data_IF_355577368408
#
_entry.id   IF_355577368408
#
_cell.length_a   1.000
_cell.length_b   1.000
_cell.length_c   1.000
_cell.angle_alpha   90.00
_cell.angle_beta   90.00
_cell.angle_gamma   90.00
#
_symmetry.space_group_name_H-M   'P 1'
#
loop_
_entity.id
_entity.type
_entity.pdbx_description
1 polymer ?
#
# COMPACT_ATOMS: atom_id res chain seq x y z
N UNK A 1 6.82 4.27 -6.82
CA UNK A 1 7.29 4.34 -5.28
C UNK A 1 8.30 3.94 -4.48
N UNK A 2 8.93 3.65 -2.98
CA UNK A 2 9.37 3.62 -2.56
C UNK A 2 9.85 2.35 -1.38
N UNK A 3 10.10 1.46 -0.99
CA UNK A 3 9.65 0.00 -0.08
C UNK A 3 11.24 0.40 0.56
N UNK A 4 10.95 0.53 1.92
CA UNK A 4 11.58 0.75 3.09
C UNK A 4 11.52 -0.63 3.96
N UNK A 5 12.57 -1.45 3.83
CA UNK A 5 13.61 -2.76 4.39
C UNK A 5 14.06 -2.22 5.96
N UNK A 6 14.30 -2.91 6.86
CA UNK A 6 15.20 -3.16 8.00
C UNK A 6 16.18 -4.29 8.26
N UNK A 7 17.16 -4.24 8.06
CA UNK A 7 18.46 -5.44 8.23
C UNK A 7 18.78 -5.34 9.62
N UNK A 8 19.00 -6.30 10.41
CA UNK A 8 20.60 -6.00 11.56
C UNK A 8 21.31 -5.79 11.02
N UNK A 9 22.49 -5.26 11.46
CA UNK A 9 24.20 -4.79 10.61
C UNK A 9 24.63 -5.72 10.20
N UNK A 10 25.04 -6.21 8.72
CA UNK A 10 25.73 -7.16 8.23
C UNK A 10 24.90 -8.32 7.73
N UNK A 11 23.34 -7.97 7.63
CA UNK A 11 22.39 -9.04 7.68
C UNK A 11 21.59 -8.79 6.06
N UNK A 12 22.22 -7.48 5.52
CA UNK A 12 21.93 -7.24 4.10
C UNK A 12 22.26 -8.38 3.03
N UNK A 13 20.89 -9.19 2.25
CA UNK A 13 21.25 -9.76 1.45
C UNK A 13 21.92 -9.23 -0.11
N UNK A 14 22.87 -9.87 -0.88
CA UNK A 14 23.71 -9.48 -1.49
C UNK A 14 22.31 -9.53 -3.05
N UNK A 15 21.29 -10.16 -2.85
CA UNK A 15 19.93 -10.26 -3.55
C UNK A 15 19.33 -9.74 -3.23
N UNK A 16 17.77 -8.88 -3.67
CA UNK A 16 16.63 -9.01 -3.02
C UNK A 16 15.96 -9.46 -4.32
N UNK A 17 14.55 -10.57 -4.27
CA UNK A 17 13.77 -10.50 -4.53
C UNK A 17 12.36 -9.54 -4.78
N UNK A 18 11.84 -8.76 -5.89
CA UNK A 18 11.01 -7.60 -5.57
C UNK A 18 9.33 -8.40 -5.18
N UNK A 19 9.32 -9.83 -4.90
CA UNK A 19 8.52 -10.34 -4.61
C UNK A 19 8.35 -10.87 -2.92
N UNK A 20 9.53 -10.33 -2.52
CA UNK A 20 9.84 -10.54 -0.95
C UNK A 20 9.97 -8.84 -0.78
N UNK A 21 9.58 -7.85 -1.46
CA UNK A 21 10.15 -6.36 -1.04
C UNK A 21 9.00 -5.95 -0.80
N UNK A 22 8.49 -5.56 0.56
CA UNK A 22 7.30 -5.11 0.91
C UNK A 22 7.48 -4.14 2.25
N UNK A 23 6.59 -2.65 2.30
CA UNK A 23 7.03 -2.19 3.18
C UNK A 23 6.09 -2.77 4.49
N UNK A 24 6.87 -3.23 5.71
CA UNK A 24 5.85 -3.35 6.98
C UNK A 24 5.04 -3.02 7.58
N UNK A 25 3.94 -2.95 7.07
CA UNK A 25 2.46 -2.65 7.72
C UNK A 25 2.38 -3.09 9.33
N UNK A 26 1.61 -2.34 10.01
CA UNK A 26 1.40 -2.68 11.30
C UNK A 26 -0.18 -3.78 11.37
N UNK A 27 -0.77 -4.14 9.78
CA UNK A 27 -1.37 -4.84 9.66
C UNK A 27 -1.24 -5.31 8.34
N UNK A 28 -0.51 -6.82 7.96
CA UNK A 28 -0.21 -7.31 6.83
C UNK A 28 -1.36 -7.07 5.19
N UNK A 29 -0.84 -6.61 4.24
CA UNK A 29 -1.67 -7.08 3.14
C UNK A 29 -1.41 -8.69 2.23
N UNK A 30 -1.50 -9.64 2.79
CA UNK A 30 -0.98 -10.54 1.39
C UNK A 30 -1.24 -10.36 0.01
N UNK A 31 -0.16 -11.23 -0.58
CA UNK A 31 -0.25 -11.17 -1.77
C UNK A 31 0.15 -9.41 -2.60
N UNK A 32 0.55 -8.52 -1.59
CA UNK A 32 0.84 -7.53 -2.64
C UNK A 32 2.22 -6.81 -2.04
N UNK A 33 2.52 -6.34 -2.82
CA UNK A 33 3.51 -5.16 -2.39
C UNK A 33 3.13 -4.01 -2.30
N UNK A 34 3.63 -3.20 -1.14
CA UNK A 34 3.27 -2.35 -0.49
C UNK A 34 4.77 -1.28 -0.35
N UNK A 35 4.21 0.21 -1.02
CA UNK A 35 5.87 1.24 -0.66
C UNK A 35 5.08 2.62 -0.53
N UNK A 36 5.84 3.62 -0.05
CA UNK A 36 5.64 5.11 0.71
C UNK A 36 5.38 5.48 -1.29
N UNK A 37 5.04 6.51 -1.03
CA UNK A 37 4.56 7.38 -2.53
C UNK A 37 3.37 8.75 -2.15
N UNK A 38 3.52 9.17 -3.23
CA UNK A 38 2.95 10.81 -2.91
C UNK A 38 3.42 11.46 -2.04
N UNK A 39 3.32 12.65 -2.06
CA UNK A 39 3.68 13.88 -1.56
C UNK A 39 4.62 13.55 -0.20
N UNK A 40 3.88 13.35 1.18
CA UNK A 40 4.45 12.71 2.24
C UNK A 40 5.59 11.75 1.77
N UNK A 41 5.91 11.21 0.95
CA UNK A 41 7.49 10.51 0.56
C UNK A 41 8.46 10.40 1.51
N UNK A 42 9.26 12.16 1.49
CA UNK A 42 10.16 12.45 2.25
C UNK A 42 10.20 12.41 3.79
N UNK A 43 8.85 12.94 4.47
CA UNK A 43 8.15 12.46 5.96
C UNK A 43 8.34 11.18 6.30
N UNK A 44 7.60 10.40 5.38
CA UNK A 44 6.96 8.82 5.33
C UNK A 44 9.32 8.29 5.54
N UNK A 45 9.65 8.76 5.10
CA UNK A 45 11.16 8.20 5.07
C UNK A 45 11.88 8.48 6.32
N UNK A 46 11.75 10.09 6.67
CA UNK A 46 12.21 10.15 8.26
C UNK A 46 11.55 9.45 9.23
N UNK A 47 10.45 9.11 9.49
CA UNK A 47 10.11 7.97 10.27
C UNK A 47 10.55 6.94 10.29
N UNK A 48 10.50 6.34 9.17
CA UNK A 48 11.66 4.76 8.94
C UNK A 48 12.50 5.16 9.15
N UNK A 49 13.58 5.83 8.61
CA UNK A 49 14.97 6.44 9.70
C UNK A 49 15.16 6.51 11.13
N UNK A 50 14.48 7.37 11.46
CA UNK A 50 14.29 6.98 12.76
C UNK A 50 14.03 5.59 13.86
N UNK A 51 13.35 5.13 13.19
CA UNK A 51 12.94 3.94 13.52
C UNK A 51 14.18 2.98 13.35
N UNK A 52 15.16 3.05 12.55
CA UNK A 52 16.04 2.50 12.15
C UNK A 52 17.22 2.56 12.91
N UNK A 53 17.44 3.94 13.25
CA UNK A 53 18.13 4.60 14.49
C UNK A 53 18.09 4.07 15.72
N UNK A 54 16.44 4.13 16.11
CA UNK A 54 16.32 3.67 17.75
C UNK A 54 16.62 2.15 17.72
N UNK A 55 16.52 1.47 16.84
CA UNK A 55 16.50 -0.26 17.07
C UNK A 55 17.45 -0.83 16.37
N UNK A 56 19.27 0.59 15.77
CA UNK A 56 20.40 0.02 15.50
C UNK A 56 19.96 -0.85 14.52
N UNK A 57 18.72 -0.83 13.22
CA UNK A 57 18.84 -1.85 11.98
C UNK A 57 19.82 -0.50 11.11
N UNK A 58 19.99 -1.10 9.96
CA UNK A 58 19.99 -0.90 8.72
C UNK A 58 19.22 -0.86 8.20
N UNK A 59 18.77 0.24 7.28
CA UNK A 59 17.65 0.92 6.67
C UNK A 59 18.17 0.78 4.99
N UNK A 60 17.39 -0.09 4.22
CA UNK A 60 17.49 -0.15 2.60
C UNK A 60 16.41 0.60 2.13
N UNK A 61 16.31 1.02 0.83
CA UNK A 61 15.63 1.89 0.33
C UNK A 61 15.32 1.06 -1.07
N UNK A 62 14.10 0.56 -1.91
CA UNK A 62 14.12 -0.14 -2.97
C UNK A 62 13.23 0.62 -3.56
N UNK A 63 13.83 1.44 -4.65
CA UNK A 63 12.97 2.24 -5.22
C UNK A 63 11.78 1.23 -6.76
N UNK A 64 10.77 1.42 -6.95
CA UNK A 64 10.18 0.80 -7.64
C UNK A 64 9.01 1.74 -8.45
N UNK A 65 9.65 1.24 -9.80
CA UNK A 65 8.55 2.12 -11.34
C UNK A 65 7.48 0.87 -11.61
N UNK A 66 6.64 1.36 -11.52
CA UNK A 66 5.20 0.60 -11.27
C UNK A 66 4.60 0.95 -12.90
N UNK A 67 4.46 0.43 -13.84
CA UNK A 67 3.37 0.65 -14.74
C UNK A 67 2.07 0.46 -14.59
N UNK A 68 1.17 0.40 -15.43
CA UNK A 68 -0.40 0.22 -15.73
C UNK A 68 -0.51 0.48 -16.97
N UNK A 69 -1.51 -0.39 -17.37
CA UNK A 69 -2.33 -0.30 -18.85
C UNK A 69 -3.30 0.61 -19.08
N UNK A 70 -4.04 1.14 -18.40
CA UNK A 70 -5.00 2.11 -18.57
C UNK A 70 -4.58 3.98 -17.70
N UNK A 71 -4.79 4.79 -18.09
CA UNK A 71 -3.83 5.81 -17.81
C UNK A 71 -4.65 6.26 -16.36
N UNK A 72 -4.05 6.60 -15.52
CA UNK A 72 -4.82 7.17 -14.37
C UNK A 72 -5.43 8.35 -14.32
N UNK A 73 -6.93 8.11 -13.82
CA UNK A 73 -7.81 9.36 -13.34
C UNK A 73 -7.16 10.10 -12.96
N UNK A 74 -7.38 11.73 -13.46
CA UNK A 74 -6.36 12.79 -12.44
C UNK A 74 -7.34 13.64 -11.88
N UNK A 75 -8.68 13.49 -12.08
CA UNK A 75 -9.77 14.17 -11.11
C UNK A 75 -10.17 12.91 -10.06
N UNK A 76 -10.99 13.10 -9.52
CA UNK A 76 -11.88 12.81 -8.02
C UNK A 76 -13.07 11.35 -8.75
N UNK A 77 -12.84 10.23 -9.24
CA UNK A 77 -12.99 9.11 -9.47
C UNK A 77 -14.26 8.80 -9.15
N UNK A 78 -15.50 8.89 -9.87
CA UNK A 78 -17.35 8.46 -9.35
C UNK A 78 -16.79 6.88 -9.59
N UNK A 79 -18.02 6.35 -8.88
CA UNK A 79 -17.89 4.81 -9.72
C UNK A 79 -18.36 4.38 -10.64
N UNK A 80 -19.22 5.20 -11.41
CA UNK A 80 -19.42 4.61 -12.87
C UNK A 80 -18.32 4.93 -14.14
N UNK A 81 -17.08 5.44 -13.65
CA UNK A 81 -15.57 5.49 -14.44
C UNK A 81 -15.25 3.96 -14.11
N UNK A 82 -14.73 3.86 -12.37
CA UNK A 82 -14.02 2.64 -12.51
C UNK A 82 -13.40 1.93 -12.99
N UNK A 83 -14.34 1.36 -13.65
CA UNK A 83 -14.34 0.16 -15.07
C UNK A 83 -13.00 0.44 -16.29
N UNK A 84 -12.93 1.82 -16.38
CA UNK A 84 -12.18 2.56 -17.36
C UNK A 84 -11.15 2.99 -16.96
N UNK A 85 -10.45 2.71 -15.70
CA UNK A 85 -9.43 2.67 -15.55
C UNK A 85 -8.70 1.33 -14.23
N UNK A 86 -7.44 0.67 -14.32
CA UNK A 86 -6.63 -0.15 -13.60
C UNK A 86 -6.06 0.42 -12.39
N UNK A 87 -5.94 1.95 -11.66
CA UNK A 87 -5.31 1.98 -11.18
C UNK A 87 -6.71 2.54 -10.26
N UNK A 88 -6.27 2.55 -8.96
CA UNK A 88 -7.49 3.49 -8.15
C UNK A 88 -6.16 4.13 -6.73
N UNK A 89 -6.98 5.46 -6.56
CA UNK A 89 -6.61 6.27 -5.74
C UNK A 89 -7.95 6.79 -4.95
N UNK A 90 -7.25 6.09 -3.24
CA UNK A 90 -8.08 6.45 -2.64
C UNK A 90 -8.28 8.20 -2.14
N UNK A 91 -7.09 8.89 -2.37
CA UNK A 91 -7.40 10.31 -2.44
C UNK A 91 -7.76 10.91 -3.11
N UNK A 92 -8.39 10.07 -4.20
CA UNK A 92 -9.00 11.08 -5.23
C UNK A 92 -10.39 9.92 -5.85
N UNK A 93 -10.69 9.08 -4.84
CA UNK A 93 -12.24 8.38 -4.98
C UNK A 93 -13.23 9.76 -4.75
N UNK A 94 -14.32 9.24 -5.47
CA UNK A 94 -15.51 10.65 -4.78
C UNK A 94 -16.06 10.06 -4.09
N UNK A 95 -17.01 10.80 -2.42
CA UNK A 95 -17.44 10.27 -1.63
C UNK A 95 -18.27 9.19 -1.82
N UNK A 96 -19.32 9.07 -2.65
CA UNK A 96 -20.01 8.15 -3.46
C UNK A 96 -19.23 6.35 -3.98
N UNK A 97 -18.17 6.92 -4.70
CA UNK A 97 -17.84 5.50 -4.66
C UNK A 97 -16.90 5.17 -3.01
N UNK A 98 -16.67 6.01 -2.66
CA UNK A 98 -15.86 5.62 -1.03
C UNK A 98 -17.14 5.05 -0.10
N UNK A 99 -18.38 5.66 -0.20
CA UNK A 99 -19.53 5.36 0.24
C UNK A 99 -19.63 3.73 -0.11
N UNK A 100 -19.36 3.52 -1.35
CA UNK A 100 -20.00 1.99 -2.53
C UNK A 100 -18.76 1.04 -1.43
N UNK A 101 -17.51 1.53 -1.73
CA UNK A 101 -16.18 0.43 -0.73
C UNK A 101 -16.81 0.33 0.71
N UNK A 102 -16.92 1.65 1.10
CA UNK A 102 -17.41 1.12 3.25
C UNK A 102 -18.67 0.42 3.36
N UNK A 103 -19.75 0.50 2.30
CA UNK A 103 -20.77 -1.07 2.66
C UNK A 103 -20.12 -2.36 2.95
N UNK A 104 -18.95 -2.62 1.24
CA UNK A 104 -18.43 -3.98 1.73
C UNK A 104 -17.85 -4.05 3.09
N UNK A 105 -16.60 -2.65 3.40
CA UNK A 105 -15.81 -3.29 4.33
C UNK A 105 -16.58 -3.20 5.45
N UNK A 106 -17.98 -3.11 6.01
CA UNK A 106 -18.49 -2.62 7.17
C UNK A 106 -19.34 -3.86 7.23
N UNK A 107 -19.79 -5.20 5.70
CA UNK A 107 -19.92 -6.42 6.17
C UNK A 107 -18.71 -7.11 6.30
N UNK A 108 -17.64 -7.19 5.77
CA UNK A 108 -16.15 -7.92 6.19
C UNK A 108 -15.81 -7.78 7.32
N UNK A 109 -15.62 -6.50 7.89
CA UNK A 109 -15.38 -6.78 9.46
C UNK A 109 -16.26 -7.25 10.06
N UNK A 110 -17.60 -7.26 10.25
CA UNK A 110 -18.48 -7.70 11.20
C UNK A 110 -18.48 -9.26 10.87
N UNK A 111 -18.42 -9.69 9.81
CA UNK A 111 -17.82 -10.90 9.36
C UNK A 111 -16.75 -11.73 10.25
N UNK A 112 -15.45 -10.97 9.76
CA UNK A 112 -14.38 -10.83 10.79
C UNK A 112 -13.77 -10.52 12.17
N UNK A 113 -15.29 -9.78 12.88
CA UNK A 113 -14.75 -9.67 14.20
C UNK A 113 -15.97 -9.69 14.94
N UNK A 114 -17.14 -9.85 14.23
CA UNK A 114 -18.08 -9.39 14.93
C UNK A 114 -19.01 -8.30 14.93
N UNK A 115 -20.43 -8.12 15.68
CA UNK A 115 -21.20 -6.92 15.18
C UNK A 115 -20.97 -5.94 16.53
N UNK A 116 -19.89 -6.02 17.53
CA UNK A 116 -19.53 -4.92 18.01
C UNK A 116 -18.25 -3.97 17.80
N UNK A 117 -17.95 -4.96 15.76
CA UNK A 117 -16.70 -3.84 15.15
C UNK A 117 -17.29 -2.69 14.45
N UNK A 118 -18.67 -2.91 14.82
CA UNK A 118 -19.24 -1.47 13.65
C UNK A 118 -18.76 0.11 14.46
N UNK A 119 -19.04 -0.39 15.59
CA UNK A 119 -18.59 0.76 16.76
C UNK A 119 -17.03 1.23 16.67
N UNK A 120 -16.40 0.05 16.10
CA UNK A 120 -14.44 0.54 16.49
C UNK A 120 -14.07 1.37 15.30
N UNK A 121 -14.99 1.98 14.38
CA UNK A 121 -14.34 2.55 12.88
C UNK A 121 -15.25 3.56 12.74
N UNK A 122 -14.50 4.56 12.80
CA UNK A 122 -15.18 6.14 11.62
C UNK A 122 -15.84 5.57 10.24
N UNK A 123 -16.11 5.44 10.09
CA UNK A 123 -16.93 4.65 9.21
C UNK A 123 -16.98 6.23 7.88
N UNK A 124 -17.28 7.21 8.53
CA UNK A 124 -17.30 8.35 8.02
C UNK A 124 -16.31 9.63 7.17
N UNK A 125 -14.92 8.47 7.64
CA UNK A 125 -13.33 8.51 7.32
C UNK A 125 -12.94 7.44 7.20
N UNK A 126 -13.57 6.71 5.60
CA UNK A 126 -12.68 5.33 4.79
C UNK A 126 -11.36 5.42 4.57
N UNK A 127 -10.44 6.84 4.87
CA UNK A 127 -9.30 6.63 4.74
C UNK A 127 -8.48 6.12 6.38
N UNK A 128 -9.42 6.32 7.20
CA UNK A 128 -8.73 6.23 8.55
C UNK A 128 -9.07 4.61 8.30
N UNK A 129 -10.28 4.10 8.18
CA UNK A 129 -10.45 2.59 8.66
C UNK A 129 -9.43 2.02 7.41
N UNK A 130 -8.95 2.34 5.95
CA UNK A 130 -8.34 1.64 4.83
C UNK A 130 -6.64 1.96 5.44
N UNK A 131 -6.44 2.77 6.58
CA UNK A 131 -5.14 3.01 6.87
C UNK A 131 -5.12 1.76 8.19
N UNK A 132 -5.97 1.45 9.24
CA UNK A 132 -6.03 0.12 10.01
C UNK A 132 -6.68 -1.12 9.38
N UNK A 133 -7.19 -1.36 8.55
CA UNK A 133 -7.76 -2.65 7.48
C UNK A 133 -7.02 -2.41 6.42
N UNK A 134 -5.74 -2.17 5.58
CA UNK A 134 -5.41 -2.76 4.47
C UNK A 134 -5.52 -4.15 3.84
N UNK A 135 -5.73 -4.83 4.73
CA UNK A 135 -5.77 -6.41 4.89
C UNK A 135 -6.85 -6.29 4.28
N UNK A 136 -7.75 -5.80 3.99
CA UNK A 136 -9.47 -6.03 3.38
C UNK A 136 -9.68 -5.59 1.84
N UNK A 137 -8.01 -4.65 1.07
CA UNK A 137 -7.85 -4.08 0.13
C UNK A 137 -8.20 -5.33 -1.23
N UNK A 138 -7.08 -6.62 -0.94
CA UNK A 138 -7.13 -7.77 -1.68
C UNK A 138 -8.45 -7.85 -1.82
N UNK A 139 -9.96 -8.03 -1.13
CA UNK A 139 -10.94 -8.45 -1.34
C UNK A 139 -11.98 -7.91 -1.45
N UNK A 140 -11.51 -6.12 -1.41
CA UNK A 140 -12.47 -5.53 -2.67
C UNK A 140 -11.93 -5.96 -3.91
N UNK A 141 -10.18 -6.41 -4.19
CA UNK A 141 -10.04 -6.38 -5.45
C UNK A 141 -10.51 -8.13 -6.34
N UNK A 142 -11.51 -8.30 -5.97
CA UNK A 142 -11.80 -9.81 -5.78
C UNK A 142 -13.40 -9.80 -6.13
N UNK A 143 -13.70 -8.36 -6.24
CA UNK A 143 -15.37 -7.93 -6.57
C UNK A 143 -14.94 -7.70 -8.14
N UNK A 144 -16.25 -8.31 -9.16
CA UNK A 144 -16.03 -8.05 -10.41
C UNK A 144 -15.82 -6.72 -10.57
N UNK A 145 -16.54 -5.39 -9.53
CA UNK A 145 -16.76 -4.16 -9.92
C UNK A 145 -14.97 -3.22 -9.71
N UNK A 146 -13.80 -4.26 -9.60
CA UNK A 146 -13.09 -3.83 -8.97
C UNK A 146 -11.42 -5.02 -9.50
N UNK A 147 -11.74 -6.04 -9.77
CA UNK A 147 -10.59 -7.01 -10.49
C UNK A 147 -9.99 -7.21 -11.09
N UNK A 148 -10.27 -5.46 -12.07
CA UNK A 148 -9.33 -5.15 -13.09
C UNK A 148 -8.68 -4.37 -12.39
N UNK A 149 -8.63 -3.37 -11.06
CA UNK A 149 -7.25 -2.86 -10.52
C UNK A 149 -6.30 -3.85 -10.33
N UNK A 150 -5.15 -3.02 -10.54
CA UNK A 150 -4.14 -3.69 -10.38
C UNK A 150 -3.38 -2.93 -9.25
N UNK A 151 -3.16 -1.87 -9.01
CA UNK A 151 -2.60 -0.45 -8.35
C UNK A 151 -3.30 0.00 -7.50
N UNK A 152 -3.15 0.11 -6.12
CA UNK A 152 -3.82 1.28 -5.62
C UNK A 152 -3.22 2.18 -4.21
N UNK A 153 -3.73 3.83 -4.84
CA UNK A 153 -3.11 4.56 -3.64
C UNK A 153 -3.69 4.87 -2.74
N UNK A 154 -2.93 4.17 -1.13
CA UNK A 154 -3.79 3.96 -0.15
C UNK A 154 -3.59 5.01 1.20
N UNK A 155 -4.06 5.14 2.11
CA UNK A 155 -3.21 5.57 3.39
C UNK A 155 -3.09 4.33 4.28
N UNK A 156 -1.99 4.14 5.13
CA UNK A 156 -1.28 2.80 5.58
C UNK A 156 -0.27 3.06 6.88
N UNK A 157 -0.75 2.18 7.86
CA UNK A 157 -0.25 2.56 8.96
C UNK A 157 0.86 1.26 8.88
N UNK A 158 2.28 2.23 9.70
CA UNK A 158 3.17 0.87 9.10
C UNK A 158 4.11 0.27 10.63
N UNK A 159 4.74 -0.68 10.55
CA UNK A 159 4.95 -1.13 11.57
C UNK A 159 5.90 -0.62 12.65
N UNK A 160 6.52 0.39 11.90
CA UNK A 160 7.62 1.51 12.85
C UNK A 160 6.91 3.06 13.13
N UNK A 161 5.67 3.33 12.40
CA UNK A 161 5.35 4.60 12.98
C UNK A 161 3.50 4.42 13.35
N UNK A 162 2.85 5.16 13.93
CA UNK A 162 1.43 5.02 13.98
C UNK A 162 0.42 6.11 13.33
N UNK A 163 1.24 7.02 12.60
CA UNK A 163 0.40 8.12 11.95
C UNK A 163 0.40 7.48 10.57
N UNK A 164 -0.49 7.71 9.77
CA UNK A 164 -0.89 7.39 8.73
C UNK A 164 -0.32 7.76 7.59
N UNK A 165 0.24 6.91 6.38
CA UNK A 165 1.21 7.55 5.89
C UNK A 165 0.77 7.11 4.07
N UNK A 166 0.66 7.53 3.31
CA UNK A 166 0.52 7.50 1.90
C UNK A 166 1.52 6.08 1.52
N UNK A 167 0.61 5.29 1.08
CA UNK A 167 1.28 4.15 0.43
C UNK A 167 1.04 4.07 -1.28
N UNK A 168 1.30 3.04 -2.08
CA UNK A 168 0.94 2.28 -3.48
C UNK A 168 1.47 1.27 -3.14
N UNK A 169 -0.03 0.46 -3.14
CA UNK A 169 0.57 -1.60 -3.32
C UNK A 169 0.43 -1.83 -4.91
N UNK A 170 0.28 -2.93 -4.97
CA UNK A 170 0.28 -3.50 -6.67
C UNK A 170 0.24 -5.35 -6.15
N UNK A 171 -0.47 -5.84 -7.21
CA UNK A 171 -0.03 -7.49 -6.90
C UNK A 171 1.03 -7.90 -6.99
N UNK A 172 1.55 -8.94 -6.12
CA UNK A 172 2.91 -9.76 -6.53
C UNK A 172 2.87 -10.22 -7.80
N UNK A 173 2.34 -10.72 -8.38
CA UNK A 173 2.50 -11.28 -9.54
C UNK A 173 2.02 -10.27 -10.96
N UNK A 174 2.12 -8.82 -10.58
CA UNK A 174 1.52 -7.88 -11.54
C UNK A 174 2.80 -7.30 -12.46
N UNK A 175 2.47 -7.73 -13.82
CA UNK A 175 3.59 -8.08 -14.59
C UNK A 175 4.44 -6.77 -15.05
N UNK A 176 3.92 -5.37 -14.89
CA UNK A 176 4.66 -4.34 -15.04
C UNK A 176 5.55 -3.03 -14.10
N UNK A 177 6.46 -4.33 -13.31
CA UNK A 177 7.57 -3.63 -12.76
C UNK A 177 8.65 -3.29 -13.52
N UNK A 178 8.80 -2.18 -13.86
CA UNK A 178 9.66 -1.50 -15.37
C UNK A 178 10.84 -1.50 -14.44
N UNK A 179 11.23 -1.14 -13.66
CA UNK A 179 12.38 -0.79 -12.81
C UNK A 179 12.05 -1.33 -11.24
N UNK A 180 13.62 -1.76 -11.15
CA UNK A 180 14.00 -2.14 -9.33
C UNK A 180 14.87 -1.49 -9.11
N UNK A 181 15.69 -0.99 -7.91
CA UNK A 181 16.62 -0.42 -7.69
C UNK A 181 17.04 -0.18 -6.02
N UNK A 182 17.91 -0.49 -5.35
CA UNK A 182 18.50 0.14 -4.20
C UNK A 182 19.29 1.46 -4.20
N UNK A 183 18.61 2.43 -3.74
CA UNK A 183 18.64 3.75 -3.90
C UNK A 183 20.11 4.20 -3.71
N UNK A 184 20.79 3.43 -2.24
CA UNK A 184 21.96 3.32 -1.58
C UNK A 184 23.34 2.68 -1.85
N UNK A 185 22.65 1.53 -2.04
CA UNK A 185 23.26 0.38 -1.93
C UNK A 185 23.43 -0.48 -3.75
N UNK A 186 24.58 0.07 -4.67
CA UNK A 186 23.99 0.02 -6.05
C UNK A 186 25.06 -1.70 -6.19
N UNK A 187 25.16 -1.92 -4.68
CA UNK A 187 25.73 -3.36 -4.80
C UNK A 187 24.91 -4.43 -4.51
N UNK A 188 23.69 -4.16 -4.17
CA UNK A 188 22.21 -5.25 -3.68
C UNK A 188 21.62 -5.23 -5.45
N UNK A 189 21.91 -6.63 -5.75
CA UNK A 189 20.97 -6.88 -7.17
C UNK A 189 19.75 -6.97 -6.79
N UNK A 190 18.87 -6.48 -7.43
CA UNK A 190 17.36 -6.41 -7.08
C UNK A 190 16.57 -6.98 -8.31
N UNK A 191 15.90 -8.48 -7.92
CA UNK A 191 15.51 -9.14 -9.14
C UNK A 191 13.79 -9.30 -9.28
N UNK A 192 13.60 -8.82 -10.62
CA UNK A 192 12.17 -8.56 -10.52
C UNK A 192 11.58 -10.11 -11.15
#
# INVERSE_FOLDING_TARGET
>A
MSVVLFYKSGSIPPQLNVRDVTLPLARRMPGYITGLSGHQRMESMMYARQHADAKRLEMIVIDLLVGFELPLYPKVLPPELVKEHDVLNLFRASKELIACIADYWQQWVVEDEGQRAKDRYEWTKPADFVARRPDLLPRLFELEEFDHIHVVTHPVITAYHDKPLTATSFRIDHPLIERASARFHPDIEVLV
#
